data_IF_785633686589
#
_entry.id   IF_785633686589
#
_cell.length_a   1.000
_cell.length_b   1.000
_cell.length_c   1.000
_cell.angle_alpha   90.00
_cell.angle_beta   90.00
_cell.angle_gamma   90.00
#
_symmetry.space_group_name_H-M   'P 1'
#
loop_
_entity.id
_entity.type
_entity.pdbx_description
1 polymer ?
#
# COMPACT_ATOMS: atom_id res chain seq x y z
N UNK A 1 3.87 3.12 -18.84
CA UNK A 1 3.73 2.12 -18.00
C UNK A 1 2.19 2.56 -18.16
N UNK A 2 0.96 1.53 -17.91
CA UNK A 2 -0.15 1.43 -17.71
C UNK A 2 -0.44 1.88 -16.34
N UNK A 3 -1.69 2.42 -15.92
CA UNK A 3 -1.87 2.48 -14.59
C UNK A 3 -2.29 1.35 -13.91
N UNK A 4 -2.86 -0.17 -14.50
CA UNK A 4 -2.39 -1.68 -14.28
C UNK A 4 -1.24 -2.26 -14.15
N UNK A 5 -0.27 -1.99 -14.96
CA UNK A 5 1.20 -2.16 -14.56
C UNK A 5 1.38 -1.49 -13.47
N UNK A 6 1.11 -0.20 -13.41
CA UNK A 6 2.02 0.20 -11.75
C UNK A 6 1.05 -0.19 -10.59
N UNK A 7 -0.24 -0.66 -10.36
CA UNK A 7 -0.97 -1.17 -9.53
C UNK A 7 0.20 -2.86 -9.41
N UNK A 8 -0.22 -3.64 -10.26
CA UNK A 8 0.57 -5.05 -10.45
C UNK A 8 1.91 -4.84 -9.95
N UNK A 9 2.80 -3.56 -10.34
CA UNK A 9 4.11 -3.88 -10.19
C UNK A 9 3.86 -3.18 -8.29
N UNK A 10 3.64 -2.59 -7.77
CA UNK A 10 3.37 -2.22 -6.35
C UNK A 10 3.00 -3.53 -5.41
N UNK A 11 1.68 -4.62 -5.99
CA UNK A 11 1.56 -5.47 -5.29
C UNK A 11 2.25 -6.49 -5.49
N UNK A 12 2.82 -6.52 -6.77
CA UNK A 12 4.02 -7.25 -6.34
C UNK A 12 5.44 -7.14 -5.93
N UNK A 13 5.64 -6.14 -5.62
CA UNK A 13 6.61 -5.85 -4.42
C UNK A 13 6.55 -5.95 -3.13
N UNK A 14 5.34 -5.39 -2.46
CA UNK A 14 4.41 -5.76 -1.47
C UNK A 14 4.28 -7.31 -1.38
N UNK A 15 3.79 -8.01 -2.32
CA UNK A 15 3.66 -9.90 -1.83
C UNK A 15 5.02 -10.16 -1.67
N UNK A 16 6.02 -10.12 -2.56
CA UNK A 16 7.03 -10.17 -2.41
C UNK A 16 8.31 -10.44 -0.96
N UNK A 17 8.04 -8.91 -0.43
CA UNK A 17 8.61 -9.04 0.72
C UNK A 17 7.66 -9.40 1.80
N UNK A 18 6.57 -9.73 1.92
CA UNK A 18 5.86 -10.34 2.62
C UNK A 18 5.93 -11.78 2.79
N UNK A 19 6.18 -12.17 1.77
CA UNK A 19 6.57 -14.27 1.99
C UNK A 19 8.16 -13.78 2.27
N UNK A 20 8.67 -12.76 1.91
CA UNK A 20 9.85 -13.30 2.71
C UNK A 20 10.32 -12.94 3.86
N UNK A 21 9.39 -11.85 4.80
CA UNK A 21 9.38 -11.45 5.94
C UNK A 21 8.13 -11.92 6.97
N UNK A 22 6.87 -11.89 6.20
CA UNK A 22 5.89 -12.33 7.23
C UNK A 22 5.23 -13.15 6.28
N UNK A 23 5.81 -14.48 6.26
CA UNK A 23 4.73 -15.22 5.32
C UNK A 23 3.64 -15.94 6.14
N UNK A 24 3.43 -15.61 7.18
CA UNK A 24 2.11 -15.61 7.75
C UNK A 24 1.22 -14.55 7.76
N UNK A 25 1.43 -13.69 7.29
CA UNK A 25 0.74 -12.70 7.47
C UNK A 25 -0.45 -12.26 5.99
N UNK A 26 -1.20 -12.16 6.34
CA UNK A 26 -2.33 -12.54 4.84
C UNK A 26 -2.64 -10.74 4.15
N UNK A 27 -2.75 -10.66 3.14
CA UNK A 27 -2.67 -9.71 2.25
C UNK A 27 -3.77 -9.58 1.82
N UNK A 28 -4.76 -8.84 1.87
CA UNK A 28 -6.08 -8.44 1.06
C UNK A 28 -5.80 -7.51 0.45
N UNK A 29 -5.93 -7.23 -1.27
CA UNK A 29 -5.26 -6.61 -1.98
C UNK A 29 -6.95 -6.32 -2.67
N UNK A 30 -7.35 -5.27 -3.39
CA UNK A 30 -8.46 -4.56 -3.85
C UNK A 30 -9.32 -4.97 -4.27
N UNK A 31 -9.02 -5.94 -5.02
CA UNK A 31 -10.16 -7.14 -5.46
C UNK A 31 -10.31 -8.57 -5.14
N UNK A 32 -9.41 -8.08 -3.77
CA UNK A 32 -9.59 -9.71 -3.26
C UNK A 32 -10.64 -10.00 -2.15
N UNK A 33 -11.04 -11.30 -1.69
CA UNK A 33 -12.26 -11.81 -1.41
C UNK A 33 -12.58 -10.39 0.35
N UNK A 34 -13.41 -10.35 0.78
CA UNK A 34 -13.66 -9.78 1.93
C UNK A 34 -12.81 -10.86 2.90
N UNK A 35 -12.44 -9.98 4.03
CA UNK A 35 -11.87 -10.74 5.46
C UNK A 35 -13.26 -11.15 5.99
N UNK A 36 -12.58 -12.35 6.18
CA UNK A 36 -13.72 -13.17 7.25
C UNK A 36 -12.99 -12.98 8.87
N UNK A 37 -13.40 -12.25 9.73
CA UNK A 37 -12.93 -12.14 10.68
C UNK A 37 -12.56 -13.36 11.70
N UNK A 38 -13.12 -14.31 11.25
CA UNK A 38 -12.87 -15.94 12.30
C UNK A 38 -11.67 -16.79 11.57
N UNK A 39 -11.62 -16.02 10.91
CA UNK A 39 -10.74 -16.97 9.70
C UNK A 39 -9.30 -16.43 9.10
N UNK A 40 -9.10 -15.16 9.09
CA UNK A 40 -8.42 -13.74 8.80
C UNK A 40 -6.94 -14.10 9.61
N UNK A 41 -6.99 -14.45 10.81
CA UNK A 41 -6.13 -14.55 12.16
C UNK A 41 -6.31 -13.08 12.35
N UNK A 42 -5.07 -13.04 13.59
CA UNK A 42 -4.96 -11.72 14.43
C UNK A 42 -4.61 -10.31 13.75
N UNK A 43 -3.81 -10.78 12.80
CA UNK A 43 -3.15 -9.76 11.91
C UNK A 43 -2.75 -9.85 10.88
N UNK A 44 -3.60 -8.73 9.69
CA UNK A 44 -3.75 -8.53 8.70
C UNK A 44 -2.86 -7.27 8.01
N UNK A 45 -2.97 -7.67 6.63
CA UNK A 45 -2.78 -6.68 5.57
C UNK A 45 -3.43 -5.99 4.27
N UNK A 46 -4.43 -4.69 4.81
CA UNK A 46 -4.77 -4.28 3.22
C UNK A 46 -4.11 -3.91 2.65
N UNK A 47 -3.67 -3.65 1.11
CA UNK A 47 -3.22 -2.98 -0.01
C UNK A 47 -4.37 -2.65 -0.73
N UNK A 48 -3.79 -1.19 -0.75
CA UNK A 48 -4.96 -0.46 -1.74
C UNK A 48 -4.36 0.97 -2.87
N UNK A 49 -4.38 0.94 -3.84
CA UNK A 49 -3.90 1.99 -4.28
C UNK A 49 -5.26 2.93 -4.97
N UNK A 50 -4.99 4.28 -4.30
CA UNK A 50 -5.54 5.13 -4.81
C UNK A 50 -5.72 6.56 -5.66
N UNK A 51 -6.57 6.74 -6.87
CA UNK A 51 -6.25 7.79 -7.37
C UNK A 51 -6.76 8.88 -7.29
N UNK A 52 -5.86 10.20 -7.24
CA UNK A 52 -6.43 11.23 -7.05
C UNK A 52 -6.88 12.09 -8.16
N UNK A 53 -6.02 11.74 -9.36
CA UNK A 53 -5.94 12.72 -10.48
C UNK A 53 -5.26 12.20 -11.35
N UNK A 54 -5.68 13.09 -12.79
CA UNK A 54 -4.79 12.79 -13.76
C UNK A 54 -4.11 14.53 -14.69
N UNK A 55 -2.98 14.71 -15.07
CA UNK A 55 -3.09 16.16 -15.85
C UNK A 55 -2.32 15.99 -17.09
N UNK A 56 -2.06 16.79 -17.73
CA UNK A 56 -0.74 16.79 -18.67
C UNK A 56 0.49 17.98 -18.05
N UNK A 57 1.30 17.55 -17.89
CA UNK A 57 2.64 17.57 -17.45
C UNK A 57 3.53 18.36 -18.99
N UNK A 58 3.00 18.57 -19.47
CA UNK A 58 3.98 18.99 -20.81
C UNK A 58 2.61 19.61 -21.54
N UNK A 59 3.20 20.63 -23.16
CA UNK A 59 1.57 20.54 -24.14
C UNK A 59 2.47 20.42 -25.20
N UNK A 60 1.57 20.27 -26.42
CA UNK A 60 1.65 20.23 -27.65
C UNK A 60 0.94 18.68 -27.95
N UNK A 61 1.01 18.16 -28.95
CA UNK A 61 -0.13 16.76 -30.04
C UNK A 61 -0.06 15.92 -29.09
N UNK A 62 1.10 15.28 -28.31
CA UNK A 62 0.92 14.04 -27.86
C UNK A 62 1.38 14.71 -26.44
N UNK A 63 0.15 15.10 -25.31
CA UNK A 63 1.10 15.97 -23.89
C UNK A 63 1.43 14.92 -23.18
N UNK A 64 2.18 14.51 -22.58
CA UNK A 64 2.89 13.94 -21.33
C UNK A 64 1.94 13.66 -20.48
N UNK A 65 1.82 12.94 -19.94
CA UNK A 65 0.41 12.73 -19.16
C UNK A 65 1.20 12.34 -17.52
N UNK A 66 0.26 12.29 -16.04
CA UNK A 66 0.53 12.70 -15.48
C UNK A 66 -0.38 12.13 -14.04
N UNK A 67 -0.50 10.72 -13.92
CA UNK A 67 -1.14 10.34 -12.32
C UNK A 67 -0.47 10.27 -11.91
N UNK A 68 -1.56 11.07 -10.30
CA UNK A 68 -1.11 11.20 -9.35
C UNK A 68 -2.25 10.14 -7.83
N UNK A 69 -1.75 9.96 -6.89
CA UNK A 69 -2.55 9.07 -6.12
C UNK A 69 -1.31 8.77 -4.78
N UNK A 70 -1.84 7.51 -4.22
CA UNK A 70 -1.28 7.01 -2.89
C UNK A 70 -1.36 5.51 -2.96
N UNK A 71 -0.43 4.70 -2.40
CA UNK A 71 -0.40 3.82 -2.38
C UNK A 71 -1.35 3.63 -0.21
N UNK A 72 -1.80 2.98 -0.34
CA UNK A 72 -2.43 2.57 1.50
C UNK A 72 -1.92 1.66 1.66
N UNK A 73 -1.32 1.16 2.82
CA UNK A 73 -0.96 -0.24 3.09
C UNK A 73 -1.43 0.22 4.86
N UNK A 74 -2.30 -0.76 4.83
CA UNK A 74 -2.83 -0.62 6.31
C UNK A 74 -2.74 -2.05 7.04
N UNK A 75 -2.33 -2.11 8.52
CA UNK A 75 -2.23 -3.06 9.00
C UNK A 75 -3.32 -3.36 10.09
N UNK A 76 -3.83 -4.29 9.98
CA UNK A 76 -5.10 -4.64 11.00
C UNK A 76 -4.65 -5.41 11.73
N UNK A 77 -5.38 -5.18 13.62
CA UNK A 77 -5.01 -5.95 14.33
C UNK A 77 -5.81 -6.01 15.31
N UNK A 78 -5.69 -6.90 16.86
CA UNK A 78 -6.42 -7.47 17.78
C UNK A 78 -5.97 -6.54 18.72
N UNK A 79 -6.32 -5.92 19.77
CA UNK A 79 -5.64 -5.49 20.80
C UNK A 79 -4.76 -6.47 21.51
N UNK A 80 -5.29 -7.80 21.41
CA UNK A 80 -4.59 -8.67 22.51
C UNK A 80 -2.99 -9.15 22.00
N UNK A 81 -2.89 -8.49 20.86
CA UNK A 81 -1.61 -8.77 19.96
C UNK A 81 -0.78 -7.71 20.16
N UNK A 82 -1.00 -6.82 20.85
CA UNK A 82 -0.23 -5.57 21.14
C UNK A 82 0.45 -4.95 19.74
N UNK A 83 1.35 -3.72 19.75
CA UNK A 83 1.90 -2.90 18.68
C UNK A 83 3.14 -3.66 18.39
N UNK A 84 4.27 -4.13 18.51
CA UNK A 84 5.40 -4.90 18.30
C UNK A 84 5.30 -5.13 16.74
N UNK A 85 4.49 -6.33 16.62
CA UNK A 85 3.98 -7.11 15.44
C UNK A 85 4.12 -5.86 14.38
N UNK A 86 2.25 -5.57 14.51
CA UNK A 86 2.22 -4.57 13.61
C UNK A 86 3.31 -3.34 12.98
N UNK A 87 4.19 -2.36 14.26
CA UNK A 87 5.03 -1.79 14.35
C UNK A 87 6.25 -2.22 13.61
N UNK A 88 6.22 -3.24 13.59
CA UNK A 88 7.51 -3.84 12.47
C UNK A 88 7.47 -4.46 11.38
N UNK A 89 5.93 -4.56 11.31
CA UNK A 89 5.62 -4.61 9.46
C UNK A 89 5.22 -3.00 8.93
N UNK A 90 5.13 -2.15 9.95
CA UNK A 90 4.84 -0.99 9.15
C UNK A 90 6.34 -0.04 8.81
N UNK A 91 7.19 -0.55 9.74
CA UNK A 91 8.76 -0.17 9.94
C UNK A 91 8.90 -0.85 8.00
N UNK A 92 8.69 -2.10 8.39
CA UNK A 92 9.46 -3.01 7.15
C UNK A 92 8.61 -2.38 5.84
N UNK A 93 7.31 -1.57 5.50
CA UNK A 93 6.49 -1.54 4.77
C UNK A 93 7.51 0.24 4.15
N UNK A 94 7.64 1.06 5.09
CA UNK A 94 7.83 2.35 5.37
C UNK A 94 9.76 1.85 4.28
N UNK A 95 10.16 1.38 4.64
CA UNK A 95 11.82 1.16 4.17
C UNK A 95 11.27 0.39 2.86
N UNK A 96 10.71 -0.28 2.29
CA UNK A 96 9.82 -0.91 1.39
C UNK A 96 9.83 -0.13 0.15
N UNK A 97 8.80 0.91 0.62
CA UNK A 97 8.39 1.71 -0.25
C UNK A 97 8.56 2.79 -0.26
N UNK A 98 9.36 3.48 0.50
CA UNK A 98 10.11 5.15 0.64
C UNK A 98 10.93 4.81 -0.72
N UNK A 99 10.72 5.99 -1.65
CA UNK A 99 11.00 6.53 -2.40
C UNK A 99 11.42 5.82 -3.57
N UNK A 100 10.75 4.50 -3.71
CA UNK A 100 10.98 3.59 -4.64
C UNK A 100 10.33 4.02 -6.21
N UNK A 101 11.31 3.72 -7.16
CA UNK A 101 10.52 3.91 -8.75
C UNK A 101 10.29 2.20 -8.94
N UNK A 102 9.15 2.62 -9.83
CA UNK A 102 8.58 1.37 -10.61
C UNK A 102 8.26 2.16 -11.95
N UNK A 103 9.24 1.36 -13.12
CA UNK A 103 8.82 1.98 -14.39
C UNK A 103 9.13 3.47 -14.31
N UNK A 104 7.47 4.16 -15.03
CA UNK A 104 7.69 5.49 -15.00
C UNK A 104 6.85 5.87 -13.69
N UNK A 105 6.58 5.16 -12.63
CA UNK A 105 5.74 5.38 -11.28
C UNK A 105 6.99 6.28 -10.47
N UNK A 106 6.71 6.96 -9.80
CA UNK A 106 7.80 7.23 -8.47
C UNK A 106 6.54 6.98 -7.25
N UNK A 107 7.30 6.52 -6.29
CA UNK A 107 6.72 6.41 -4.98
C UNK A 107 7.74 7.56 -4.32
N UNK A 108 6.84 8.46 -2.98
CA UNK A 108 7.50 9.14 -2.86
C UNK A 108 7.76 8.80 -1.15
N UNK A 109 8.07 9.95 -0.19
CA UNK A 109 8.26 9.27 1.09
C UNK A 109 7.18 9.06 1.97
N UNK A 110 6.95 8.13 2.64
CA UNK A 110 5.72 7.09 3.48
C UNK A 110 5.14 7.97 4.49
N UNK A 111 4.04 8.46 4.66
CA UNK A 111 3.41 8.84 5.70
C UNK A 111 3.05 7.87 6.66
N UNK A 112 3.28 7.64 8.01
CA UNK A 112 2.94 6.90 8.70
C UNK A 112 1.58 7.43 8.88
N UNK A 113 0.72 6.78 9.09
CA UNK A 113 -0.99 6.84 9.61
C UNK A 113 -1.47 7.10 11.27
N UNK A 114 -2.04 8.04 11.50
CA UNK A 114 -2.31 8.00 12.97
C UNK A 114 -3.33 6.56 13.57
N UNK A 115 -2.80 6.01 14.53
CA UNK A 115 -3.43 4.82 14.98
C UNK A 115 -5.00 5.29 15.38
N UNK A 116 -6.02 3.75 14.50
CA UNK A 116 -7.36 4.21 15.46
C UNK A 116 -7.81 2.70 15.30
N UNK A 117 -9.10 2.69 15.78
CA UNK A 117 -9.72 1.86 15.99
C UNK A 117 -10.90 1.44 14.87
N UNK A 118 -11.10 0.04 14.48
CA UNK A 118 -12.00 -0.07 13.76
C UNK A 118 -12.79 -1.18 14.07
N UNK A 119 -14.35 -1.37 14.15
CA UNK A 119 -15.07 -2.55 14.71
C UNK A 119 -14.67 -3.55 15.59
N UNK A 120 -13.72 -3.15 16.01
CA UNK A 120 -13.05 -4.24 17.29
C UNK A 120 -11.46 -4.35 16.82
N UNK A 121 -11.25 -3.57 15.81
CA UNK A 121 -9.44 -4.15 15.03
C UNK A 121 -9.17 -2.88 15.19
N UNK A 122 -7.57 -2.98 15.57
CA UNK A 122 -6.96 -1.51 15.73
C UNK A 122 -6.51 -1.43 13.96
N UNK A 123 -5.59 -0.57 13.90
CA UNK A 123 -5.28 -0.14 12.12
C UNK A 123 -4.94 0.82 12.58
N UNK A 124 -2.93 0.52 11.96
CA UNK A 124 -2.01 1.06 11.77
C UNK A 124 -1.03 0.80 10.22
N UNK A 125 -0.74 1.98 9.77
CA UNK A 125 -0.25 1.95 8.66
C UNK A 125 0.90 3.27 7.92
N UNK A 126 0.56 3.14 6.28
CA UNK A 126 1.20 4.25 5.45
C UNK A 126 0.71 4.09 4.54
N UNK A 127 0.47 5.85 4.11
CA UNK A 127 0.37 6.17 2.75
C UNK A 127 1.55 6.71 1.97
N UNK A 128 1.63 6.09 1.15
CA UNK A 128 2.87 6.31 0.08
C UNK A 128 2.48 7.24 -1.02
N UNK A 129 2.34 8.38 -1.26
CA UNK A 129 2.04 9.50 -2.40
C UNK A 129 3.09 8.90 -3.56
N UNK A 130 2.18 8.93 -4.79
CA UNK A 130 3.27 8.58 -5.99
C UNK A 130 2.61 9.78 -6.95
N UNK A 131 3.37 9.86 -7.77
CA UNK A 131 3.06 9.97 -9.46
C UNK A 131 3.41 8.91 -10.21
N UNK A 132 2.61 8.40 -11.79
CA UNK A 132 3.11 7.57 -12.67
C UNK A 132 2.77 8.76 -14.12
N UNK A 133 4.16 8.75 -14.72
CA UNK A 133 4.17 9.14 -15.86
C UNK A 133 3.83 8.54 -16.91
N UNK A 134 2.15 8.90 -17.94
CA UNK A 134 1.96 8.20 -18.93
C UNK A 134 1.60 8.63 -20.28
#
# INVERSE_FOLDING_TARGET
MTTEEFRAAVTARVLTWQAANFPALPVITENGPVPDENTIGPVWLDLEIRWYGGQNISMGINPLGRHTGAVSAQVFYRAAEGTAQPGAIVDGLITLLKNARLGSGQLQFPQRTVPTDFKGWYKTGVLVPFYLNA
#
